data_IF_256230133145
#
_entry.id   IF_256230133145
#
_cell.length_a   1.000
_cell.length_b   1.000
_cell.length_c   1.000
_cell.angle_alpha   90.00
_cell.angle_beta   90.00
_cell.angle_gamma   90.00
#
_symmetry.space_group_name_H-M   'P 1'
#
loop_
_entity.id
_entity.type
_entity.pdbx_description
1 polymer ?
#
# COMPACT_ATOMS: atom_id res chain seq x y z
N UNK A 1 -37.99 -22.52 -6.48
CA UNK A 1 -37.90 -22.29 -5.26
C UNK A 1 -36.62 -21.03 -5.59
N UNK A 2 -36.95 -19.72 -4.72
CA UNK A 2 -35.98 -18.91 -4.86
C UNK A 2 -35.02 -19.00 -4.18
N UNK A 3 -33.56 -18.93 -4.15
CA UNK A 3 -32.87 -19.13 -3.14
C UNK A 3 -32.63 -17.75 -2.21
N UNK A 4 -32.46 -18.05 -1.29
CA UNK A 4 -32.01 -16.86 -0.22
C UNK A 4 -30.40 -16.15 -0.77
N UNK A 5 -30.09 -14.86 -0.79
CA UNK A 5 -28.69 -14.50 -1.13
C UNK A 5 -28.44 -13.46 -0.36
N UNK A 6 -27.41 -13.04 -0.52
CA UNK A 6 -26.65 -11.92 0.62
C UNK A 6 -26.32 -11.51 -0.98
N UNK A 7 -27.06 -9.66 -0.71
CA UNK A 7 -26.58 -8.75 -1.51
C UNK A 7 -25.71 -7.46 -1.04
N UNK A 8 -24.52 -7.55 -1.65
CA UNK A 8 -23.25 -6.47 -1.21
C UNK A 8 -23.50 -5.12 -1.92
N UNK A 9 -23.87 -4.28 -1.75
CA UNK A 9 -23.53 -3.15 -2.62
C UNK A 9 -22.33 -1.55 -2.18
N UNK A 10 -21.45 -1.74 -2.62
CA UNK A 10 -20.78 -0.91 -2.13
C UNK A 10 -20.80 0.51 -3.23
N UNK A 11 -19.71 1.75 -2.64
CA UNK A 11 -19.40 2.88 -3.50
C UNK A 11 -18.50 3.51 -2.77
N UNK A 12 -17.36 3.57 -3.55
CA UNK A 12 -16.00 4.34 -2.61
C UNK A 12 -16.12 5.35 -3.74
N UNK A 13 -15.06 6.07 -2.59
CA UNK A 13 -15.02 8.05 -3.15
C UNK A 13 -13.18 7.80 -2.75
N UNK A 14 -12.43 7.54 -4.03
CA UNK A 14 -10.89 7.41 -3.68
C UNK A 14 -10.84 9.09 -4.39
N UNK A 15 -9.74 9.60 -3.83
CA UNK A 15 -9.45 10.95 -3.95
C UNK A 15 -8.69 11.01 -5.96
N UNK A 16 -8.93 11.85 -6.12
CA UNK A 16 -8.91 11.85 -7.78
C UNK A 16 -7.29 11.63 -8.12
N UNK A 17 -6.70 11.73 -7.48
CA UNK A 17 -5.30 11.31 -7.60
C UNK A 17 -5.33 9.82 -7.94
N UNK A 18 -5.84 9.01 -7.38
CA UNK A 18 -5.59 8.07 -7.08
C UNK A 18 -6.22 6.97 -8.46
N UNK A 19 -5.29 6.38 -9.40
CA UNK A 19 -5.39 5.36 -10.32
C UNK A 19 -6.22 4.17 -10.05
N UNK A 20 -7.11 3.87 -10.62
CA UNK A 20 -8.25 2.77 -10.54
C UNK A 20 -6.97 1.05 -9.95
N UNK A 21 -7.29 0.43 -9.16
CA UNK A 21 -6.73 -0.62 -8.91
C UNK A 21 -7.02 -1.97 -9.55
N UNK A 22 -6.06 -2.99 -10.25
CA UNK A 22 -6.01 -3.99 -10.70
C UNK A 22 -6.09 -4.88 -9.61
N UNK A 23 -6.87 -6.19 -9.79
CA UNK A 23 -7.11 -7.39 -8.93
C UNK A 23 -6.38 -8.68 -9.11
N UNK A 24 -4.91 -8.44 -8.58
CA UNK A 24 -3.83 -9.01 -8.59
C UNK A 24 -3.97 -9.57 -10.15
N UNK A 25 -3.11 -11.21 -10.32
CA UNK A 25 -2.61 -11.80 -11.66
C UNK A 25 -3.88 -11.66 -12.48
N UNK A 26 -4.72 -11.44 -12.49
CA UNK A 26 -6.11 -11.53 -13.19
C UNK A 26 -5.76 -9.91 -14.04
N UNK A 27 -4.93 -9.15 -13.68
CA UNK A 27 -5.20 -7.40 -14.47
C UNK A 27 -6.63 -6.49 -14.31
N UNK A 28 -7.54 -7.37 -13.75
CA UNK A 28 -9.24 -6.73 -14.21
C UNK A 28 -8.97 -5.82 -13.07
N UNK A 29 -9.60 -4.65 -14.02
CA UNK A 29 -10.34 -3.39 -12.94
C UNK A 29 -10.83 -3.80 -11.91
N UNK A 30 -10.71 -3.36 -10.97
CA UNK A 30 -11.54 -3.20 -9.65
C UNK A 30 -12.03 -1.84 -9.49
N UNK A 31 -13.91 -1.97 -10.05
CA UNK A 31 -14.69 -1.13 -9.99
C UNK A 31 -14.38 -0.41 -8.29
N UNK A 32 -14.87 1.09 -8.08
CA UNK A 32 -15.36 1.96 -7.09
C UNK A 32 -16.93 1.64 -6.32
N UNK A 33 -17.76 1.16 -7.67
CA UNK A 33 -18.77 0.48 -7.40
C UNK A 33 -19.56 -0.35 -7.65
N UNK A 34 -19.78 -1.42 -7.11
CA UNK A 34 -20.37 -2.48 -7.54
C UNK A 34 -21.31 -3.13 -6.78
N UNK A 35 -22.06 -3.90 -7.27
CA UNK A 35 -23.03 -4.93 -6.52
C UNK A 35 -22.64 -6.61 -6.59
N UNK A 36 -22.31 -6.92 -5.83
CA UNK A 36 -22.02 -8.48 -5.42
C UNK A 36 -22.96 -9.39 -4.69
N UNK A 37 -23.17 -10.30 -5.28
CA UNK A 37 -24.49 -11.54 -5.09
C UNK A 37 -24.08 -12.93 -4.73
N UNK A 38 -24.34 -13.37 -3.81
CA UNK A 38 -23.61 -14.44 -2.67
C UNK A 38 -24.83 -15.31 -2.37
N UNK A 39 -25.05 -16.56 -3.52
CA UNK A 39 -26.26 -17.66 -3.24
C UNK A 39 -26.08 -18.31 -1.60
N UNK A 40 -27.10 -17.99 -0.93
CA UNK A 40 -27.30 -19.27 0.02
C UNK A 40 -27.81 -20.35 0.32
N UNK A 41 -26.63 -21.20 -0.27
CA UNK A 41 -26.95 -22.49 -0.53
C UNK A 41 -27.74 -23.67 0.61
N UNK A 42 -28.95 -24.10 0.32
CA UNK A 42 -29.47 -24.81 1.42
C UNK A 42 -29.18 -25.95 0.99
N UNK A 43 -28.14 -26.42 1.91
CA UNK A 43 -27.41 -27.97 1.84
C UNK A 43 -28.98 -28.98 1.25
N UNK A 44 -29.65 -29.83 0.16
CA UNK A 44 -30.24 -30.30 0.11
C UNK A 44 -29.86 -31.50 1.31
N UNK A 45 -30.65 -31.86 2.35
CA UNK A 45 -30.92 -33.03 3.01
C UNK A 45 -31.24 -34.15 2.00
N UNK A 46 -30.49 -34.78 1.52
CA UNK A 46 -30.80 -36.30 0.95
C UNK A 46 -31.79 -36.86 2.43
N UNK A 47 -33.12 -37.19 2.18
CA UNK A 47 -33.83 -37.66 2.75
C UNK A 47 -33.80 -38.97 3.25
N UNK A 48 -32.78 -39.32 3.70
CA UNK A 48 -32.59 -40.55 4.64
C UNK A 48 -32.29 -40.59 5.47
N UNK A 49 -31.89 -39.64 6.64
CA UNK A 49 -32.03 -40.18 7.80
C UNK A 49 -32.54 -39.44 8.97
N UNK A 50 -33.61 -39.86 9.17
CA UNK A 50 -34.68 -39.23 10.13
C UNK A 50 -34.43 -39.19 11.42
N UNK A 51 -32.67 -38.88 11.89
CA UNK A 51 -32.55 -38.41 13.14
C UNK A 51 -31.40 -37.57 13.83
N UNK A 52 -31.59 -36.62 12.02
CA UNK A 52 -31.15 -34.84 12.71
C UNK A 52 -31.64 -34.07 12.93
N UNK A 53 -32.29 -33.94 14.62
CA UNK A 53 -32.75 -33.44 15.09
C UNK A 53 -32.17 -31.83 15.14
N UNK A 54 -31.46 -30.84 14.26
CA UNK A 54 -30.76 -29.74 14.21
C UNK A 54 -31.85 -29.18 13.84
N UNK A 55 -32.24 -27.69 15.17
CA UNK A 55 -33.50 -26.84 14.41
C UNK A 55 -33.30 -25.97 13.23
N UNK A 56 -34.39 -25.59 12.54
CA UNK A 56 -34.09 -24.90 11.33
C UNK A 56 -33.50 -23.77 11.41
N UNK A 57 -33.27 -22.88 12.74
CA UNK A 57 -32.19 -22.09 13.01
C UNK A 57 -30.88 -22.10 13.04
N UNK A 58 -30.61 -23.35 13.30
CA UNK A 58 -29.52 -23.95 13.47
C UNK A 58 -29.17 -24.09 12.06
N UNK A 59 -29.41 -24.77 11.07
CA UNK A 59 -30.10 -25.03 10.09
C UNK A 59 -29.71 -23.64 8.66
N UNK A 60 -30.61 -22.86 9.23
CA UNK A 60 -30.56 -21.31 8.81
C UNK A 60 -29.16 -20.81 9.00
N UNK A 61 -28.20 -20.99 9.86
CA UNK A 61 -27.10 -20.21 10.39
C UNK A 61 -25.92 -20.98 9.73
N UNK A 62 -25.94 -22.32 9.73
CA UNK A 62 -25.37 -23.12 8.60
C UNK A 62 -24.96 -22.91 7.70
N UNK A 63 -26.25 -22.63 7.04
CA UNK A 63 -25.90 -22.20 5.42
C UNK A 63 -25.71 -21.12 4.99
N UNK A 64 -26.31 -19.92 5.96
CA UNK A 64 -25.45 -18.74 5.79
C UNK A 64 -24.77 -18.41 5.96
N UNK A 65 -24.03 -18.66 7.22
CA UNK A 65 -22.48 -18.19 7.47
C UNK A 65 -21.22 -18.52 6.49
N UNK A 66 -21.45 -19.42 5.67
CA UNK A 66 -20.74 -19.45 4.84
C UNK A 66 -20.58 -18.31 3.75
N UNK A 67 -22.16 -18.19 3.38
CA UNK A 67 -22.35 -17.59 2.18
C UNK A 67 -21.44 -15.60 2.98
N UNK A 68 -21.89 -15.20 4.09
CA UNK A 68 -21.73 -14.23 4.73
C UNK A 68 -20.09 -14.04 4.75
N UNK A 69 -19.49 -15.36 5.22
CA UNK A 69 -17.96 -15.28 4.81
C UNK A 69 -17.18 -15.10 4.03
N UNK A 70 -17.86 -15.48 2.83
CA UNK A 70 -17.49 -15.39 1.09
C UNK A 70 -17.87 -13.79 1.07
N UNK A 71 -18.87 -13.40 1.11
CA UNK A 71 -19.18 -12.04 1.35
C UNK A 71 -18.16 -10.92 1.45
N UNK A 72 -17.97 -11.54 3.09
CA UNK A 72 -16.88 -10.51 3.44
C UNK A 72 -15.20 -10.37 3.24
N UNK A 73 -15.05 -11.81 2.82
CA UNK A 73 -13.82 -11.90 1.92
C UNK A 73 -13.84 -10.74 0.55
N UNK A 74 -14.82 -11.62 -0.10
CA UNK A 74 -14.54 -10.64 -1.39
C UNK A 74 -14.80 -8.95 -1.01
N UNK A 75 -15.55 -8.45 -0.23
CA UNK A 75 -15.22 -6.92 0.18
C UNK A 75 -14.02 -6.71 0.83
N UNK A 76 -13.44 -7.27 1.81
CA UNK A 76 -12.09 -7.22 2.09
C UNK A 76 -11.00 -7.14 1.09
N UNK A 77 -11.05 -8.04 -0.13
CA UNK A 77 -10.24 -7.89 -0.97
C UNK A 77 -10.49 -6.61 -1.81
N UNK A 78 -11.64 -5.91 -2.41
CA UNK A 78 -11.81 -5.11 -2.83
C UNK A 78 -11.43 -3.86 -2.06
N UNK A 79 -11.82 -3.46 -0.80
CA UNK A 79 -11.05 -2.64 0.30
C UNK A 79 -9.25 -2.84 0.55
N UNK A 80 -8.91 -3.83 -0.14
CA UNK A 80 -7.40 -3.98 0.24
C UNK A 80 -6.70 -3.02 -1.36
N UNK A 81 -7.36 -3.75 -2.48
CA UNK A 81 -6.93 -3.23 -3.49
C UNK A 81 -7.13 -1.90 -3.37
N UNK A 82 -7.90 -1.16 -2.99
CA UNK A 82 -8.02 0.97 -2.98
C UNK A 82 -7.34 0.88 -2.18
N UNK A 83 -6.89 0.81 -1.07
CA UNK A 83 -6.45 0.80 -0.06
C UNK A 83 -5.12 1.22 -0.01
N UNK A 84 -4.39 0.18 -0.85
CA UNK A 84 -3.37 -0.14 -1.50
C UNK A 84 -3.10 1.17 -2.45
N UNK A 85 -4.06 1.07 -3.75
CA UNK A 85 -3.59 2.27 -4.49
C UNK A 85 -4.09 3.27 -4.18
N UNK A 86 -4.78 3.95 -2.96
CA UNK A 86 -4.81 5.11 -2.31
C UNK A 86 -3.47 4.94 -1.82
N UNK A 87 -2.56 4.43 -0.84
CA UNK A 87 -1.45 4.60 0.00
C UNK A 87 -0.15 5.03 -1.54
N UNK A 88 -0.49 3.95 -2.55
CA UNK A 88 0.45 4.29 -3.08
C UNK A 88 0.26 5.75 -4.08
N UNK A 89 -0.83 6.44 -4.20
CA UNK A 89 -0.61 7.53 -4.68
C UNK A 89 -0.53 8.68 -3.49
N UNK A 90 -0.79 8.19 -2.46
CA UNK A 90 -0.54 9.44 -1.46
C UNK A 90 1.12 9.34 -0.98
N UNK A 91 1.89 8.24 -1.37
CA UNK A 91 3.23 8.31 -0.79
C UNK A 91 4.10 9.34 -1.24
N UNK A 92 4.08 9.63 -2.42
CA UNK A 92 4.80 11.00 -2.71
C UNK A 92 4.81 12.07 -2.09
N UNK A 93 3.31 12.19 -1.04
CA UNK A 93 3.29 13.46 -0.76
C UNK A 93 4.11 13.34 0.60
N UNK A 94 4.41 11.86 1.31
CA UNK A 94 5.38 11.56 2.37
C UNK A 94 6.54 11.72 2.22
N UNK A 95 7.26 12.07 0.85
CA UNK A 95 8.47 11.83 0.26
C UNK A 95 9.24 12.87 0.52
N UNK A 96 9.84 13.71 1.88
CA UNK A 96 10.28 14.95 2.27
C UNK A 96 11.64 14.75 1.86
N UNK A 97 12.32 14.49 0.45
CA UNK A 97 13.33 14.44 0.11
C UNK A 97 14.07 13.61 -0.10
N UNK A 98 14.92 13.64 -0.84
CA UNK A 98 16.70 12.88 -1.36
C UNK A 98 17.14 12.57 0.32
N UNK A 99 16.67 11.47 0.67
CA UNK A 99 17.53 10.73 1.66
C UNK A 99 18.97 10.32 1.11
N UNK A 100 19.74 11.24 1.58
CA UNK A 100 21.35 11.16 1.24
C UNK A 100 21.93 9.78 1.53
N UNK A 101 22.31 9.03 0.33
CA UNK A 101 22.78 8.15 0.60
C UNK A 101 24.16 8.46 1.07
N UNK A 102 24.46 8.27 2.22
CA UNK A 102 25.91 8.23 2.61
C UNK A 102 26.99 7.25 1.62
N UNK A 103 27.27 7.36 0.89
CA UNK A 103 28.57 6.87 0.26
C UNK A 103 29.16 6.45 1.71
N UNK A 104 29.05 4.95 1.62
CA UNK A 104 29.73 4.10 3.15
C UNK A 104 31.14 4.15 2.78
N UNK A 105 32.04 4.07 3.43
CA UNK A 105 33.31 4.33 3.68
C UNK A 105 34.31 3.07 2.89
N UNK A 106 32.96 1.93 2.40
CA UNK A 106 33.98 1.24 1.61
C UNK A 106 33.97 2.03 -0.08
N UNK A 107 33.15 2.53 -0.17
CA UNK A 107 32.95 3.23 -1.68
C UNK A 107 34.33 4.46 -1.54
N UNK A 108 34.76 4.91 -0.75
CA UNK A 108 35.95 6.06 -0.68
C UNK A 108 37.27 4.99 -0.73
N UNK A 109 37.28 4.14 -0.36
CA UNK A 109 38.52 2.66 -0.33
C UNK A 109 38.69 2.31 -1.74
N UNK A 110 37.45 1.87 -2.48
CA UNK A 110 37.39 1.16 -3.28
C UNK A 110 38.51 2.64 -4.33
N UNK A 111 37.70 3.88 -4.64
CA UNK A 111 38.38 4.98 -5.13
C UNK A 111 39.93 5.30 -5.01
N UNK A 112 40.36 5.32 -3.66
CA UNK A 112 41.53 4.98 -3.17
C UNK A 112 42.84 4.14 -3.81
N UNK A 113 42.45 2.60 -3.60
CA UNK A 113 43.03 1.49 -3.87
C UNK A 113 42.83 1.40 -6.12
N UNK A 114 42.27 2.01 -6.36
CA UNK A 114 42.41 1.91 -7.96
C UNK A 114 42.77 3.12 -8.62
N UNK A 115 43.61 4.15 -7.98
CA UNK A 115 44.71 5.39 -8.13
C UNK A 115 43.28 6.22 -8.98
N UNK A 116 42.08 6.24 -9.66
CA UNK A 116 41.62 7.58 -10.24
C UNK A 116 41.42 8.64 -9.34
N UNK A 117 42.31 8.89 -8.19
CA UNK A 117 42.23 10.38 -7.41
C UNK A 117 42.43 11.63 -8.56
N UNK A 118 43.11 11.21 -9.83
CA UNK A 118 44.04 12.43 -10.62
C UNK A 118 42.63 13.07 -12.08
N UNK A 119 41.43 12.42 -11.89
CA UNK A 119 40.38 12.51 -12.74
C UNK A 119 39.79 12.93 -11.73
N UNK A 120 39.38 12.76 -10.37
CA UNK A 120 38.31 13.52 -9.72
C UNK A 120 38.43 14.57 -9.31
N UNK A 121 39.94 14.92 -8.96
CA UNK A 121 40.29 15.93 -8.55
C UNK A 121 40.17 17.42 -9.46
N UNK A 122 40.40 17.02 -10.88
CA UNK A 122 40.29 18.16 -11.50
C UNK A 122 38.78 18.59 -11.89
N UNK A 123 37.61 17.32 -11.81
CA UNK A 123 36.43 17.68 -11.94
C UNK A 123 35.60 18.54 -10.52
N UNK A 124 36.40 18.69 -9.63
CA UNK A 124 35.94 18.71 -8.49
C UNK A 124 36.29 20.05 -8.39
N UNK A 125 37.44 20.83 -8.74
CA UNK A 125 37.72 22.22 -8.38
C UNK A 125 36.98 23.05 -9.74
N UNK A 126 36.14 22.65 -10.39
CA UNK A 126 35.02 23.25 -11.46
C UNK A 126 33.96 23.80 -10.61
N UNK A 127 33.22 23.21 -9.49
CA UNK A 127 32.13 22.80 -8.60
C UNK A 127 32.71 23.62 -6.95
N UNK A 128 33.29 23.87 -6.72
CA UNK A 128 33.94 24.63 -5.72
C UNK A 128 34.50 26.15 -6.10
N UNK A 129 34.40 26.89 -7.24
CA UNK A 129 34.62 28.48 -7.55
C UNK A 129 33.28 28.75 -7.83
N UNK A 130 32.58 29.01 -7.07
CA UNK A 130 30.92 29.45 -7.23
C UNK A 130 30.05 29.09 -6.14
N UNK A 131 30.19 30.04 -5.24
CA UNK A 131 29.29 30.77 -4.05
C UNK A 131 29.76 30.31 -2.70
N UNK A 132 30.39 30.85 -2.46
CA UNK A 132 30.57 30.54 -0.53
C UNK A 132 32.13 31.71 -0.26
N UNK A 133 31.67 32.49 -0.15
CA UNK A 133 32.16 34.16 0.42
C UNK A 133 32.56 33.81 1.88
N UNK A 134 33.69 33.19 2.29
CA UNK A 134 33.77 33.35 4.11
C UNK A 134 33.48 34.64 4.43
N UNK A 135 32.46 34.64 5.01
CA UNK A 135 32.69 36.08 5.98
C UNK A 135 32.45 35.61 7.11
N UNK A 136 33.89 35.38 8.21
CA UNK A 136 33.53 35.02 9.98
C UNK A 136 34.83 36.17 10.19
N UNK A 137 34.22 37.55 10.27
CA UNK A 137 35.04 38.48 10.86
C UNK A 137 34.97 38.24 12.30
N UNK A 138 35.90 37.48 12.85
CA UNK A 138 36.13 37.56 14.15
C UNK A 138 36.41 39.37 14.56
N UNK A 139 35.35 39.98 15.74
CA UNK A 139 35.55 40.90 16.40
C UNK A 139 35.07 40.68 17.54
N UNK A 140 36.26 40.06 18.56
CA UNK A 140 36.33 40.68 19.89
C UNK A 140 35.50 41.77 20.42
N UNK A 141 34.45 41.63 21.26
CA UNK A 141 34.15 42.81 22.16
C UNK A 141 33.93 42.54 23.41
N UNK A 142 35.02 42.06 24.69
CA UNK A 142 35.13 42.17 25.91
C UNK A 142 34.45 43.78 26.23
N UNK A 143 33.55 44.05 27.24
CA UNK A 143 33.04 44.74 27.57
C UNK A 143 32.17 44.40 28.73
N UNK A 144 32.85 43.95 30.37
CA UNK A 144 32.96 43.37 31.69
C UNK A 144 31.77 44.97 32.30
N UNK A 145 30.88 45.13 33.02
CA UNK A 145 30.15 46.03 33.80
C UNK A 145 29.00 47.10 33.63
#
# INVERSE_FOLDING_TARGET
MSGKMIEITYNLFPPSSTTQPTAGPSSQPVPSSSTLTFPVVSSPQSSHDSTSVTSPTSQYYASASPALLKAQTSLNEVLTYWKDAVGDAEKLKEDSGKVGHGKGRATMMSLAVNGEFKAAAEAGVKAVIGGGEESSEDEDDESDW
#
